data_IF_621677966595
#
_entry.id   IF_621677966595
#
_cell.length_a   1.000
_cell.length_b   1.000
_cell.length_c   1.000
_cell.angle_alpha   90.00
_cell.angle_beta   90.00
_cell.angle_gamma   90.00
#
_symmetry.space_group_name_H-M   'P 1'
#
loop_
_entity.id
_entity.type
_entity.pdbx_description
1 polymer ?
#
# COMPACT_ATOMS: atom_id res chain seq x y z
N UNK A 1 -27.40 10.07 1.40
CA UNK A 1 -26.23 11.42 1.07
C UNK A 1 -25.24 10.73 0.13
N UNK A 2 -24.65 11.22 -0.79
CA UNK A 2 -23.74 10.54 -2.19
C UNK A 2 -22.80 11.27 -1.36
N UNK A 3 -21.60 10.96 -0.80
CA UNK A 3 -20.51 11.59 -0.36
C UNK A 3 -19.65 12.41 -1.64
N UNK A 4 -19.52 13.64 -1.62
CA UNK A 4 -19.05 14.37 -2.86
C UNK A 4 -17.41 13.65 -2.74
N UNK A 5 -16.61 12.82 -4.06
CA UNK A 5 -15.30 12.49 -3.90
C UNK A 5 -14.51 13.99 -3.41
N UNK A 6 -13.15 13.56 -2.45
CA UNK A 6 -12.59 14.40 -2.29
C UNK A 6 -11.52 13.76 -2.34
N UNK A 7 -10.02 15.22 -2.36
CA UNK A 7 -8.66 14.77 -2.65
C UNK A 7 -8.03 14.18 -1.16
N UNK A 8 -7.16 13.13 -1.32
CA UNK A 8 -7.23 12.58 -0.15
C UNK A 8 -5.33 12.34 0.19
N UNK A 9 -4.67 11.89 1.05
CA UNK A 9 -3.29 11.60 1.36
C UNK A 9 -3.45 10.64 2.02
N UNK A 10 -2.26 9.49 0.70
CA UNK A 10 -1.51 8.26 1.71
C UNK A 10 -0.50 9.23 2.26
N UNK A 11 -0.12 8.70 3.81
CA UNK A 11 0.76 9.33 4.12
C UNK A 11 1.68 7.90 4.46
N UNK A 12 1.52 6.61 4.46
CA UNK A 12 2.28 5.88 4.53
C UNK A 12 2.10 4.63 3.73
N UNK A 13 2.54 3.57 3.82
CA UNK A 13 2.23 1.97 3.44
C UNK A 13 3.29 1.15 3.72
N UNK A 14 2.31 -0.29 4.15
CA UNK A 14 3.10 -1.38 4.55
C UNK A 14 2.61 -2.43 3.58
N UNK A 15 4.19 -3.56 3.28
CA UNK A 15 3.35 -4.83 3.03
C UNK A 15 3.24 -5.71 3.59
N UNK A 16 2.75 -6.77 4.47
CA UNK A 16 3.00 -7.33 5.47
C UNK A 16 2.63 -9.18 5.41
N UNK A 17 3.44 -10.04 5.48
CA UNK A 17 2.81 -10.93 5.32
C UNK A 17 3.58 -12.12 6.05
N UNK A 18 3.48 -13.85 5.98
CA UNK A 18 4.03 -14.32 6.65
C UNK A 18 5.71 -14.63 6.26
N UNK A 19 6.52 -15.21 6.95
CA UNK A 19 8.17 -15.76 6.51
C UNK A 19 7.67 -16.33 5.27
N UNK A 20 7.06 -17.27 5.36
CA UNK A 20 6.62 -18.26 3.76
C UNK A 20 6.38 -16.94 2.70
N UNK A 21 5.71 -16.20 2.94
CA UNK A 21 5.58 -15.37 1.96
C UNK A 21 6.63 -14.72 0.82
N UNK A 22 7.62 -14.75 1.71
CA UNK A 22 8.87 -14.50 0.93
C UNK A 22 9.15 -13.07 0.79
N UNK A 23 9.78 -12.71 -0.83
CA UNK A 23 9.98 -11.78 -1.44
C UNK A 23 8.53 -10.72 -1.71
N UNK A 24 7.61 -11.07 -1.51
CA UNK A 24 6.48 -10.67 -2.30
C UNK A 24 6.80 -9.15 -2.56
N UNK A 25 6.33 -8.68 -3.46
CA UNK A 25 6.49 -6.78 -3.56
C UNK A 25 5.21 -6.55 -4.27
N UNK A 26 5.01 -5.16 -4.14
CA UNK A 26 3.78 -4.48 -4.93
C UNK A 26 4.31 -3.00 -5.74
N UNK A 27 3.30 -2.38 -6.11
CA UNK A 27 3.66 -1.39 -6.59
C UNK A 27 2.07 -0.59 -6.02
N UNK A 28 2.31 0.73 -5.80
CA UNK A 28 0.97 1.48 -5.97
C UNK A 28 0.70 2.46 -6.93
N UNK A 29 -0.35 2.18 -7.82
CA UNK A 29 -0.11 3.23 -8.81
C UNK A 29 -1.58 4.10 -8.76
N UNK A 30 -1.58 5.10 -9.41
CA UNK A 30 -2.53 6.28 -9.34
C UNK A 30 -2.38 6.36 -10.76
N UNK A 31 -4.17 6.46 -11.51
CA UNK A 31 -4.33 6.96 -13.04
C UNK A 31 -3.62 6.08 -13.67
N UNK A 32 -2.44 4.72 -13.35
CA UNK A 32 -1.42 4.36 -13.78
C UNK A 32 -0.29 4.70 -13.77
N UNK A 33 -0.25 5.66 -13.34
CA UNK A 33 1.59 6.26 -12.54
C UNK A 33 1.72 5.71 -11.88
N UNK A 34 3.16 4.71 -11.28
CA UNK A 34 3.76 4.65 -9.94
C UNK A 34 4.26 5.70 -9.41
N UNK A 35 3.42 5.63 -7.81
CA UNK A 35 3.64 6.21 -6.80
C UNK A 35 4.77 6.08 -5.67
N UNK A 36 4.81 4.65 -5.71
CA UNK A 36 5.11 4.29 -4.65
C UNK A 36 6.87 3.66 -4.77
N UNK A 37 7.19 2.76 -6.02
CA UNK A 37 8.28 2.33 -6.08
C UNK A 37 7.69 0.61 -5.86
N UNK A 38 8.58 0.20 -6.08
CA UNK A 38 8.57 -1.27 -5.11
C UNK A 38 8.54 -1.23 -3.93
N UNK A 39 7.33 -2.14 -3.24
CA UNK A 39 7.18 -2.08 -1.80
C UNK A 39 7.30 -3.49 -1.44
N UNK A 40 7.99 -3.97 -0.58
CA UNK A 40 8.83 -5.31 -0.78
C UNK A 40 7.68 -5.49 1.05
N UNK A 41 7.66 -6.91 1.28
CA UNK A 41 7.19 -7.69 2.97
C UNK A 41 8.44 -6.88 3.58
N UNK A 42 7.87 -5.61 4.54
CA UNK A 42 8.60 -5.53 5.53
C UNK A 42 8.50 -6.52 6.61
N UNK A 43 7.89 -7.39 6.95
CA UNK A 43 7.69 -7.95 8.17
C UNK A 43 7.03 -9.27 8.21
N UNK A 44 7.21 -10.05 9.00
CA UNK A 44 6.62 -11.64 9.44
C UNK A 44 5.66 -11.27 10.06
N UNK A 45 4.48 -11.65 9.56
CA UNK A 45 3.05 -11.11 10.17
C UNK A 45 2.18 -10.47 9.50
N UNK A 46 0.86 -10.60 9.72
CA UNK A 46 -0.25 -9.47 9.24
C UNK A 46 -0.38 -8.17 9.30
N UNK A 47 0.28 -8.14 10.85
CA UNK A 47 0.15 -6.34 11.19
C UNK A 47 1.55 -5.49 11.15
N UNK A 48 1.21 -4.39 10.70
CA UNK A 48 3.10 -3.74 11.35
C UNK A 48 2.74 -3.11 12.53
N UNK A 49 3.97 -3.25 13.43
CA UNK A 49 4.37 -2.67 14.55
C UNK A 49 4.58 -1.76 15.00
N UNK A 50 5.36 -1.63 13.96
CA UNK A 50 6.54 -0.59 13.93
C UNK A 50 6.74 0.76 13.11
N UNK A 51 7.27 1.78 13.08
CA UNK A 51 6.59 2.95 11.82
C UNK A 51 7.99 2.37 10.86
N UNK A 52 8.80 1.47 11.36
CA UNK A 52 10.13 1.22 10.10
C UNK A 52 9.74 0.16 9.74
N UNK A 53 8.56 -0.59 9.53
CA UNK A 53 7.72 -1.50 8.71
C UNK A 53 6.86 -0.65 7.80
N UNK A 54 6.31 0.58 7.98
CA UNK A 54 6.33 1.52 7.14
C UNK A 54 6.90 2.39 6.21
N UNK A 55 6.70 2.16 4.87
CA UNK A 55 7.25 3.20 3.87
C UNK A 55 6.24 4.51 4.18
N UNK A 56 7.24 5.63 4.15
CA UNK A 56 5.91 7.03 3.99
C UNK A 56 5.97 7.40 2.78
N UNK A 57 4.49 8.00 1.93
CA UNK A 57 4.35 8.22 0.66
C UNK A 57 4.40 9.58 0.76
N UNK A 58 3.38 10.58 1.35
CA UNK A 58 3.05 11.71 1.22
C UNK A 58 2.52 12.39 0.58
N UNK A 59 1.49 10.99 -0.37
CA UNK A 59 1.46 11.49 -1.95
C UNK A 59 -0.27 11.63 -1.99
N UNK A 60 -0.50 13.31 -2.33
CA UNK A 60 -2.14 13.71 -2.64
C UNK A 60 -2.34 12.65 -3.92
N UNK A 61 -3.96 12.22 -3.74
CA UNK A 61 -5.43 11.30 -4.66
C UNK A 61 -5.48 12.49 -4.78
N UNK A 62 -5.89 12.64 -6.36
CA UNK A 62 -6.68 13.56 -6.64
C UNK A 62 -8.05 12.81 -6.12
N UNK A 63 -9.15 13.21 -6.31
CA UNK A 63 -10.84 13.60 -6.15
C UNK A 63 -10.95 12.56 -7.69
N UNK A 64 -11.75 11.33 -7.44
CA UNK A 64 -12.56 10.50 -8.41
C UNK A 64 -11.14 9.59 -8.25
N UNK A 65 -9.65 9.75 -8.34
CA UNK A 65 -8.75 8.60 -8.70
C UNK A 65 -8.89 7.57 -8.17
N UNK A 66 -8.48 6.36 -8.69
CA UNK A 66 -8.45 5.43 -8.29
C UNK A 66 -7.00 4.83 -7.52
N UNK A 67 -6.98 4.38 -6.29
CA UNK A 67 -5.73 4.06 -5.76
C UNK A 67 -5.38 2.43 -6.03
N UNK A 68 -4.48 1.93 -6.70
CA UNK A 68 -4.10 0.71 -7.65
C UNK A 68 -2.90 0.06 -6.49
N UNK A 69 -3.04 -0.92 -6.81
CA UNK A 69 -2.35 -2.13 -6.09
C UNK A 69 -1.75 -2.98 -6.69
N UNK A 70 -0.86 -3.33 -7.52
CA UNK A 70 -0.45 -4.09 -8.73
C UNK A 70 0.96 -4.88 -8.04
N UNK A 71 0.39 -6.54 -8.34
CA UNK A 71 1.47 -6.99 -7.94
C UNK A 71 2.57 -7.50 -8.45
N UNK A 72 3.80 -7.42 -7.84
CA UNK A 72 4.97 -7.13 -8.91
C UNK A 72 5.35 -8.61 -8.65
N UNK A 73 5.63 -9.05 -7.32
CA UNK A 73 5.99 -10.71 -7.16
C UNK A 73 5.19 -11.32 -5.96
N UNK A 74 4.09 -12.11 -6.11
CA UNK A 74 2.89 -12.73 -6.04
C UNK A 74 3.42 -13.88 -5.09
N UNK A 75 2.48 -13.77 -4.25
CA UNK A 75 2.89 -15.11 -2.80
C UNK A 75 2.71 -15.98 -3.51
N UNK A 76 3.42 -17.60 -2.83
CA UNK A 76 3.30 -18.70 -3.62
C UNK A 76 2.00 -19.25 -3.21
N UNK A 77 2.58 -19.23 -1.24
CA UNK A 77 1.87 -20.01 -0.51
C UNK A 77 0.85 -19.05 0.96
N UNK A 78 0.87 -18.09 1.00
CA UNK A 78 0.59 -17.24 2.14
C UNK A 78 0.15 -15.86 2.10
N UNK A 79 -0.88 -15.65 2.47
CA UNK A 79 -1.74 -14.45 2.51
C UNK A 79 -0.69 -13.36 2.84
N UNK A 80 -0.58 -12.17 1.97
CA UNK A 80 -0.40 -10.52 2.55
C UNK A 80 -0.88 -9.50 2.57
N UNK A 81 -0.88 -8.73 3.53
CA UNK A 81 -2.07 -7.34 3.83
C UNK A 81 -1.10 -6.44 3.64
N UNK A 82 -1.73 -5.58 2.58
CA UNK A 82 -1.24 -4.28 2.46
C UNK A 82 -2.13 -3.47 3.15
N UNK A 83 -1.31 -2.48 4.27
CA UNK A 83 -1.78 -1.18 4.68
C UNK A 83 -1.32 0.09 4.58
N UNK A 84 -2.34 0.91 4.39
CA UNK A 84 -2.53 1.74 3.47
C UNK A 84 -3.07 3.05 4.83
N UNK A 85 -2.84 3.66 5.02
CA UNK A 85 -2.82 5.25 6.05
C UNK A 85 -3.25 6.20 5.29
N UNK A 86 -4.62 6.26 5.24
CA UNK A 86 -5.27 7.62 3.99
C UNK A 86 -6.02 8.79 5.47
N UNK A 87 -5.79 9.76 4.79
CA UNK A 87 -6.56 10.73 5.69
C UNK A 87 -7.27 11.69 4.57
N UNK A 88 -8.33 12.71 4.45
CA UNK A 88 -9.17 13.61 4.07
C UNK A 88 -7.85 14.54 3.78
N UNK A 89 -7.88 15.38 2.74
CA UNK A 89 -6.90 16.48 2.52
C UNK A 89 -8.14 17.39 2.47
#
# INVERSE_FOLDING_TARGET
LQRKPYPRLIRRVALTGSAAAGDCAIRLKLDGKDISGIIRNSRTGLIPLQNQDFRILNKVVPPNVAIQAIIETASSTNPMALHIEIFPE
#
